data_IF_619004184696
#
_entry.id   IF_619004184696
#
_cell.length_a   1.000
_cell.length_b   1.000
_cell.length_c   1.000
_cell.angle_alpha   90.00
_cell.angle_beta   90.00
_cell.angle_gamma   90.00
#
_symmetry.space_group_name_H-M   'P 1'
#
loop_
_entity.id
_entity.type
_entity.pdbx_description
1 polymer ?
#
# COMPACT_ATOMS: atom_id res chain seq x y z
N UNK A 1 -6.09 -1.08 -7.94
CA UNK A 1 -6.53 -1.73 -7.06
C UNK A 1 -5.58 -2.93 -6.61
N UNK A 2 -5.99 -3.28 -5.11
CA UNK A 2 -4.76 -4.16 -4.40
C UNK A 2 -4.84 -5.37 -4.90
N UNK A 3 -4.11 -6.41 -4.12
CA UNK A 3 -3.92 -7.79 -4.76
C UNK A 3 -4.63 -8.33 -3.05
N UNK A 4 -3.96 -7.45 -1.65
CA UNK A 4 -4.29 -8.20 -0.61
C UNK A 4 -5.33 -6.97 0.18
N UNK A 5 -6.43 -7.67 1.29
CA UNK A 5 -6.75 -6.98 2.38
C UNK A 5 -6.02 -6.17 3.05
N UNK A 6 -6.51 -4.72 3.23
CA UNK A 6 -5.26 -4.09 4.61
C UNK A 6 -6.13 -3.79 6.11
N UNK A 7 -7.23 -4.36 6.01
CA UNK A 7 -8.51 -4.43 6.94
C UNK A 7 -9.56 -5.17 6.58
N UNK A 8 -10.39 -5.67 8.08
CA UNK A 8 -11.81 -6.84 7.28
C UNK A 8 -12.36 -6.54 6.85
N UNK A 9 -12.63 -5.16 6.19
CA UNK A 9 -13.56 -4.78 5.62
C UNK A 9 -13.45 -4.85 4.07
N UNK A 10 -11.85 -5.23 3.96
CA UNK A 10 -11.48 -5.12 2.07
C UNK A 10 -11.34 -6.78 2.08
N UNK A 11 -11.63 -7.63 3.12
CA UNK A 11 -11.68 -9.24 2.53
C UNK A 11 -13.16 -9.23 1.58
N UNK A 12 -13.83 -10.54 0.91
CA UNK A 12 -14.50 -10.77 0.13
C UNK A 12 -15.81 -10.70 0.57
N UNK A 13 -16.85 -10.07 0.10
CA UNK A 13 -18.09 -9.88 0.77
C UNK A 13 -18.38 -8.77 2.18
N UNK A 14 -16.71 -8.23 2.74
CA UNK A 14 -17.15 -6.82 2.97
C UNK A 14 -17.02 -5.31 2.74
N UNK A 15 -17.05 -4.76 3.28
CA UNK A 15 -17.95 -3.32 2.96
C UNK A 15 -17.54 -2.62 2.01
N UNK A 16 -15.86 -2.91 2.14
CA UNK A 16 -14.66 -2.05 1.07
C UNK A 16 -13.76 -3.16 0.40
N UNK A 17 -15.24 -4.46 -0.11
CA UNK A 17 -14.13 -5.37 -0.74
C UNK A 17 -13.63 -4.63 -2.17
N UNK A 18 -14.53 -4.30 -2.47
CA UNK A 18 -13.95 -3.31 -3.89
C UNK A 18 -12.50 -2.47 -4.21
N UNK A 19 -11.60 -2.40 -3.17
CA UNK A 19 -10.66 -2.24 -3.00
C UNK A 19 -9.37 -3.39 -3.49
N UNK A 20 -9.86 -4.39 -2.82
CA UNK A 20 -9.01 -5.39 -3.78
C UNK A 20 -9.38 -5.51 -5.20
N UNK A 21 -8.63 -6.28 -5.70
CA UNK A 21 -9.12 -6.78 -7.47
C UNK A 21 -9.82 -8.21 -7.16
N UNK A 22 -11.17 -8.25 -7.57
CA UNK A 22 -12.10 -9.38 -7.44
C UNK A 22 -11.10 -10.79 -7.84
N UNK A 23 -10.65 -11.16 -8.93
CA UNK A 23 -9.93 -12.29 -9.25
C UNK A 23 -8.62 -12.04 -8.64
N UNK A 24 -7.63 -11.57 -7.07
CA UNK A 24 -6.65 -11.17 -6.80
C UNK A 24 -6.23 -12.43 -6.46
N UNK A 25 -6.83 -13.47 -6.04
CA UNK A 25 -6.22 -14.78 -5.89
C UNK A 25 -5.69 -15.51 -7.17
N UNK A 26 -5.91 -15.51 -8.18
CA UNK A 26 -5.80 -16.38 -9.24
C UNK A 26 -4.59 -15.19 -10.04
N UNK A 27 -4.34 -14.13 -9.89
CA UNK A 27 -3.56 -13.02 -10.07
C UNK A 27 -2.49 -13.43 -9.78
N UNK A 28 -2.61 -13.52 -8.06
CA UNK A 28 -1.24 -14.07 -7.19
C UNK A 28 -0.89 -14.82 -7.33
N UNK A 29 -1.46 -16.24 -7.98
CA UNK A 29 -0.97 -17.12 -8.25
C UNK A 29 -0.09 -17.20 -9.36
N UNK A 30 -0.45 -16.38 -10.18
CA UNK A 30 -0.10 -15.98 -11.40
C UNK A 30 1.83 -15.56 -10.91
N UNK A 31 1.51 -14.59 -10.38
CA UNK A 31 3.09 -13.52 -9.53
C UNK A 31 3.98 -14.99 -8.96
N UNK A 32 2.86 -15.67 -8.04
CA UNK A 32 3.44 -16.86 -7.33
C UNK A 32 4.31 -17.48 -8.62
N UNK A 33 3.96 -18.54 -9.53
CA UNK A 33 5.04 -19.36 -10.54
C UNK A 33 5.75 -18.86 -10.89
N UNK A 34 5.81 -17.47 -10.98
CA UNK A 34 6.85 -16.78 -11.56
C UNK A 34 8.45 -16.33 -10.46
N UNK A 35 7.85 -16.51 -9.21
CA UNK A 35 8.86 -16.64 -8.07
C UNK A 35 10.32 -17.09 -8.82
N UNK A 36 11.50 -16.31 -8.17
CA UNK A 36 12.00 -15.56 -7.92
C UNK A 36 12.23 -14.20 -8.77
N UNK A 37 11.34 -14.35 -10.13
CA UNK A 37 11.38 -13.56 -11.17
C UNK A 37 10.40 -12.25 -10.80
N UNK A 38 9.40 -12.44 -9.75
CA UNK A 38 8.50 -12.00 -9.51
C UNK A 38 8.45 -11.45 -7.64
N UNK A 39 8.95 -10.43 -7.40
CA UNK A 39 9.01 -10.61 -5.37
C UNK A 39 8.47 -9.23 -4.95
N UNK A 40 8.01 -8.33 -6.25
CA UNK A 40 7.56 -6.70 -5.40
C UNK A 40 6.63 -7.25 -6.71
N UNK A 41 5.57 -6.21 -5.45
CA UNK A 41 4.26 -5.71 -6.68
C UNK A 41 3.57 -4.42 -5.99
N UNK A 42 3.52 -3.68 -6.93
CA UNK A 42 3.02 -2.45 -6.23
C UNK A 42 1.62 -1.93 -6.63
N UNK A 43 0.92 -1.50 -5.87
CA UNK A 43 -0.43 -1.19 -6.00
C UNK A 43 -0.77 0.32 -5.46
N UNK A 44 -1.74 0.47 -5.57
CA UNK A 44 -2.26 1.70 -5.20
C UNK A 44 -4.15 1.95 -4.41
N UNK A 45 -5.27 3.04 -5.20
CA UNK A 45 -6.04 3.13 -4.83
C UNK A 45 -7.13 2.87 -4.12
N UNK A 46 -6.28 2.41 -3.03
CA UNK A 46 -6.85 2.56 -1.56
C UNK A 46 -6.69 3.59 -0.46
N UNK A 47 -5.68 4.58 -0.82
CA UNK A 47 -5.58 5.75 -0.59
C UNK A 47 -4.83 6.07 0.85
N UNK A 48 -4.12 4.91 1.39
CA UNK A 48 -3.90 4.66 2.61
C UNK A 48 -1.92 5.02 2.51
N UNK A 49 -1.39 5.17 3.42
CA UNK A 49 -0.01 5.40 3.93
C UNK A 49 0.88 3.93 3.19
N UNK A 50 1.94 4.33 3.00
CA UNK A 50 2.90 3.01 2.66
C UNK A 50 2.22 1.86 3.66
N UNK A 51 2.72 0.83 3.30
CA UNK A 51 2.82 -0.98 3.97
C UNK A 51 2.76 -1.05 2.91
N UNK A 52 3.62 -2.64 3.48
CA UNK A 52 3.09 -4.15 2.85
C UNK A 52 3.17 -5.84 3.43
N UNK A 53 3.01 -6.30 2.92
CA UNK A 53 2.82 -7.23 3.24
C UNK A 53 3.49 -8.74 2.34
N UNK A 54 4.33 -9.69 3.16
CA UNK A 54 5.37 -10.44 2.82
C UNK A 54 4.12 -11.71 2.20
N UNK A 55 3.95 -12.29 1.11
CA UNK A 55 3.09 -13.20 1.42
C UNK A 55 3.90 -14.18 0.03
N UNK A 56 4.42 -15.77 0.03
CA UNK A 56 4.55 -16.90 -0.68
C UNK A 56 6.11 -16.30 -1.31
N UNK A 57 7.22 -15.50 -0.21
CA UNK A 57 8.23 -14.65 -0.58
C UNK A 57 8.21 -13.25 -1.41
N UNK A 58 6.39 -12.83 -1.60
CA UNK A 58 6.19 -12.03 -2.92
C UNK A 58 5.93 -10.72 -1.74
N UNK A 59 6.59 -9.15 -1.91
CA UNK A 59 6.24 -7.76 -1.51
C UNK A 59 5.25 -7.85 -1.95
N UNK A 60 3.85 -7.31 -1.23
CA UNK A 60 3.09 -6.34 -2.05
C UNK A 60 2.59 -5.16 -1.30
N UNK A 61 3.19 -4.36 -1.58
CA UNK A 61 3.26 -2.68 -1.36
C UNK A 61 1.98 -2.40 -1.84
N UNK A 62 1.29 -1.14 -0.63
CA UNK A 62 0.15 -0.08 -1.21
C UNK A 62 0.65 0.99 -0.64
N UNK A 63 1.14 2.00 -2.05
CA UNK A 63 1.11 3.08 -1.62
C UNK A 63 0.48 4.41 -1.33
N UNK A 64 0.73 5.73 -0.78
CA UNK A 64 -0.22 6.72 -0.22
C UNK A 64 -0.99 7.14 -1.81
N UNK A 65 -1.84 8.02 -1.54
CA UNK A 65 -2.14 9.02 -2.59
C UNK A 65 -1.79 10.63 -2.48
N UNK A 66 -1.61 10.73 -3.67
CA UNK A 66 -0.53 12.26 -3.90
C UNK A 66 -2.25 13.44 -3.38
N UNK A 67 -3.15 12.83 -3.83
CA UNK A 67 -4.16 13.86 -3.77
C UNK A 67 -4.95 13.69 -2.89
N UNK A 68 -4.90 12.39 -1.55
CA UNK A 68 -5.68 12.47 -0.57
C UNK A 68 -4.89 12.54 0.66
N UNK A 69 -5.17 12.51 2.07
CA UNK A 69 -4.31 12.48 3.32
C UNK A 69 -4.02 10.85 3.10
N UNK A 70 -2.79 10.69 3.53
CA UNK A 70 -1.08 11.60 3.79
C UNK A 70 -0.66 12.48 2.99
N UNK A 71 -0.99 12.73 1.48
CA UNK A 71 -0.47 13.44 0.36
C UNK A 71 0.81 13.30 0.52
N UNK A 72 1.34 11.64 0.28
CA UNK A 72 2.78 11.17 0.27
C UNK A 72 3.11 10.50 -1.04
N UNK A 73 4.30 10.61 -1.24
CA UNK A 73 4.59 9.44 -2.83
C UNK A 73 5.83 9.02 -1.62
N UNK A 74 6.12 7.34 -2.31
CA UNK A 74 7.15 6.78 -2.04
C UNK A 74 8.30 6.56 -3.26
N UNK A 75 10.00 6.73 -3.00
CA UNK A 75 10.54 6.39 -3.68
C UNK A 75 10.74 5.17 -3.49
N UNK A 76 11.16 4.08 -4.66
CA UNK A 76 11.60 3.62 -4.61
C UNK A 76 13.02 2.97 -4.87
N UNK A 77 13.94 2.12 -4.38
CA UNK A 77 15.36 2.43 -5.31
C UNK A 77 15.75 0.70 -5.40
N UNK A 78 15.58 0.18 -6.40
CA UNK A 78 15.82 -1.32 -6.87
C UNK A 78 17.08 -1.80 -7.35
N UNK A 79 17.99 -2.62 -6.45
CA UNK A 79 18.63 -3.38 -6.75
C UNK A 79 18.71 -5.00 -7.57
N UNK A 80 19.27 -5.86 -8.16
CA UNK A 80 19.11 -6.96 -7.77
C UNK A 80 19.14 -7.97 -6.22
N UNK A 81 19.70 -7.32 -5.69
CA UNK A 81 19.89 -7.92 -4.54
C UNK A 81 18.73 -7.64 -3.32
N UNK A 82 18.01 -6.16 -3.74
CA UNK A 82 17.86 -5.05 -2.73
C UNK A 82 16.47 -4.31 -3.28
N UNK A 83 15.49 -4.30 -2.58
CA UNK A 83 15.00 -2.85 -2.63
C UNK A 83 14.50 -1.54 -1.33
N UNK A 84 14.92 -0.43 -1.39
CA UNK A 84 14.87 0.41 -0.38
C UNK A 84 13.52 1.52 -0.70
N UNK A 85 13.12 1.84 0.33
CA UNK A 85 12.05 3.15 -0.22
C UNK A 85 12.37 4.08 0.80
N UNK A 86 12.01 5.41 0.18
CA UNK A 86 12.16 6.40 1.34
C UNK A 86 10.15 7.20 0.85
N UNK A 87 9.55 7.53 1.82
CA UNK A 87 8.42 8.27 1.50
C UNK A 87 8.24 9.11 2.08
N UNK A 88 7.97 10.68 1.04
CA UNK A 88 7.90 12.01 1.24
C UNK A 88 6.75 12.88 1.49
N UNK A 89 6.76 13.62 1.89
CA UNK A 89 5.26 14.31 2.08
C UNK A 89 5.19 15.40 0.21
N UNK A 90 4.06 15.08 0.03
CA UNK A 90 4.31 16.17 -1.10
C UNK A 90 4.45 17.66 -1.19
N UNK A 91 5.57 18.44 -2.14
CA UNK A 91 5.79 19.58 -1.67
C UNK A 91 4.56 21.06 -1.94
N UNK A 92 3.97 20.68 -0.99
CA UNK A 92 2.23 21.22 -1.02
C UNK A 92 2.66 21.99 0.39
N UNK A 93 1.90 23.50 0.48
CA UNK A 93 1.82 24.07 1.51
C UNK A 93 1.02 22.94 2.76
N UNK A 94 1.24 23.49 4.02
CA UNK A 94 0.93 22.33 5.07
C UNK A 94 -0.16 22.82 5.22
N UNK A 95 -0.83 23.65 5.20
CA UNK A 95 -2.45 23.96 4.98
C UNK A 95 -3.18 23.03 4.27
N UNK A 96 -2.89 22.64 2.76
CA UNK A 96 -3.88 21.75 1.93
C UNK A 96 -3.32 20.33 2.88
N UNK A 97 -2.36 19.89 3.36
CA UNK A 97 -2.19 19.02 4.08
C UNK A 97 -3.13 18.86 5.54
N UNK A 98 -3.29 19.69 5.99
CA UNK A 98 -4.49 19.97 7.38
C UNK A 98 -5.71 19.59 6.54
N UNK A 99 -6.03 20.68 5.66
CA UNK A 99 -7.54 20.65 4.95
C UNK A 99 -7.86 19.04 4.35
N UNK A 100 -6.72 18.61 4.07
CA UNK A 100 -6.66 17.04 3.50
C UNK A 100 -7.30 16.43 4.63
N UNK A 101 -6.53 16.31 6.00
CA UNK A 101 -6.55 15.46 6.85
C UNK A 101 -7.71 15.80 7.98
N UNK A 102 -8.29 16.95 7.85
CA UNK A 102 -9.83 17.50 7.84
C UNK A 102 -10.69 16.73 7.14
N UNK A 103 -10.75 16.36 5.82
CA UNK A 103 -11.52 15.93 4.91
C UNK A 103 -11.79 14.42 5.10
N UNK A 104 -10.42 14.02 5.34
CA UNK A 104 -10.51 12.58 5.86
C UNK A 104 -11.47 12.20 7.04
N UNK A 105 -11.19 13.07 7.98
CA UNK A 105 -12.14 12.93 9.44
C UNK A 105 -13.88 13.54 9.53
N UNK A 106 -14.11 14.23 8.20
CA UNK A 106 -15.53 14.82 7.94
C UNK A 106 -15.60 15.93 7.97
N UNK A 107 -16.78 17.13 7.46
CA UNK A 107 -17.72 16.28 5.94
C UNK A 107 -17.05 17.57 5.46
N UNK A 108 -16.96 17.78 4.41
CA UNK A 108 -18.47 17.06 3.17
C UNK A 108 -17.85 16.67 1.71
N UNK A 109 -18.63 15.74 1.47
CA UNK A 109 -19.00 14.47 2.01
C UNK A 109 -18.91 12.97 2.38
N UNK A 110 -18.04 12.69 3.20
CA UNK A 110 -17.89 11.04 3.75
C UNK A 110 -16.96 10.33 3.27
N UNK A 111 -15.64 10.60 3.55
CA UNK A 111 -14.28 9.46 2.84
C UNK A 111 -14.72 7.97 3.49
N UNK A 112 -14.40 7.11 2.79
CA UNK A 112 -15.36 5.76 3.45
C UNK A 112 -13.84 6.34 4.75
N UNK A 113 -14.66 4.86 5.58
CA UNK A 113 -14.09 5.05 7.20
C UNK A 113 -14.69 3.27 7.57
N UNK A 114 -13.21 2.85 7.68
CA UNK A 114 -13.33 1.07 8.09
C UNK A 114 -14.25 1.20 9.66
N UNK A 115 -14.51 -0.06 9.55
CA UNK A 115 -15.48 -0.35 10.54
C UNK A 115 -14.87 -0.12 11.60
N UNK A 116 -13.59 -0.56 11.87
CA UNK A 116 -13.22 -0.47 13.22
C UNK A 116 -12.69 1.10 13.41
N UNK A 117 -13.01 1.74 12.91
CA UNK A 117 -12.65 3.07 13.25
C UNK A 117 -13.86 4.39 13.32
N UNK A 118 -15.13 3.45 14.24
CA UNK A 118 -16.37 4.74 13.68
C UNK A 118 -16.14 5.98 14.48
N UNK A 119 -16.86 7.07 14.05
CA UNK A 119 -16.73 8.02 14.01
C UNK A 119 -17.05 8.75 15.59
N UNK A 120 -16.08 9.61 16.02
CA UNK A 120 -15.60 10.05 17.55
C UNK A 120 -14.23 10.18 17.65
N UNK A 121 -13.84 10.62 18.80
CA UNK A 121 -11.99 10.91 18.81
C UNK A 121 -11.80 9.82 18.95
N UNK A 122 -11.43 8.29 19.71
CA UNK A 122 -10.95 7.39 19.31
C UNK A 122 -10.87 6.87 18.28
N UNK A 123 -11.74 7.12 17.25
CA UNK A 123 -12.06 6.52 16.09
C UNK A 123 -11.00 7.27 15.11
N UNK A 124 -10.80 8.68 15.05
CA UNK A 124 -10.49 9.78 14.29
C UNK A 124 -8.91 9.45 14.56
N UNK A 125 -8.38 9.01 16.02
CA UNK A 125 -7.00 8.69 16.00
C UNK A 125 -6.94 7.15 15.46
N UNK A 126 -7.26 6.06 15.65
CA UNK A 126 -7.70 5.29 14.60
C UNK A 126 -7.27 4.94 12.84
N UNK A 127 -8.57 6.34 12.40
CA UNK A 127 -8.47 6.42 10.96
C UNK A 127 -7.08 7.29 10.67
N UNK A 128 -6.35 8.10 11.64
CA UNK A 128 -5.55 8.93 10.52
C UNK A 128 -4.26 8.55 11.16
N UNK A 129 -4.07 7.29 12.60
CA UNK A 129 -3.20 6.04 12.28
C UNK A 129 -3.09 4.79 11.03
N UNK A 130 -4.34 4.63 10.54
CA UNK A 130 -4.51 3.54 9.78
C UNK A 130 -4.10 4.31 7.96
N UNK A 131 -4.65 5.29 8.13
CA UNK A 131 -3.83 6.06 6.72
C UNK A 131 -2.57 6.76 6.70
N UNK A 132 -1.68 6.88 7.82
CA UNK A 132 -0.76 7.36 7.93
C UNK A 132 0.37 6.17 7.50
N UNK A 133 -0.11 4.62 7.97
CA UNK A 133 0.71 3.52 7.74
C UNK A 133 1.30 3.33 9.30
N UNK A 134 2.23 1.78 9.36
CA UNK A 134 2.69 1.89 10.10
C UNK A 134 4.22 2.40 10.14
N UNK A 135 4.25 3.09 11.46
CA UNK A 135 6.02 3.96 11.78
C UNK A 135 7.28 3.38 11.56
N UNK A 136 7.56 1.99 11.27
CA UNK A 136 8.38 1.42 10.97
C UNK A 136 8.69 1.17 9.63
N UNK A 137 7.38 1.15 8.79
CA UNK A 137 7.31 0.98 7.07
C UNK A 137 7.17 1.94 6.80
N UNK A 138 5.83 3.35 7.04
CA UNK A 138 5.75 4.50 6.56
C UNK A 138 6.76 5.77 5.40
N UNK A 139 7.56 5.27 6.45
CA UNK A 139 8.52 6.46 6.04
C UNK A 139 9.92 6.06 4.88
N UNK A 140 10.55 5.25 5.75
CA UNK A 140 11.79 4.43 5.47
C UNK A 140 11.72 2.77 5.50
N UNK A 141 12.60 2.24 4.16
CA UNK A 141 12.74 0.61 4.85
C UNK A 141 13.67 0.08 4.31
N UNK A 142 13.62 -1.19 3.90
CA UNK A 142 14.63 -2.12 2.85
C UNK A 142 14.18 -3.44 3.12
N UNK A 143 13.81 -4.42 1.49
CA UNK A 143 13.83 -5.76 2.08
C UNK A 143 14.97 -6.16 1.45
N UNK A 144 15.63 -7.60 1.76
CA UNK A 144 16.80 -8.24 0.36
C UNK A 144 15.58 -8.97 -0.50
N UNK A 145 16.10 -8.94 -1.94
CA UNK A 145 15.74 -9.33 -2.93
C UNK A 145 16.77 -10.79 -3.44
N UNK A 146 15.81 -11.60 -3.84
CA UNK A 146 16.61 -13.26 -4.44
C UNK A 146 17.33 -11.97 -5.99
N UNK A 147 18.49 -12.65 -6.59
CA UNK A 147 19.05 -12.61 -7.94
C UNK A 147 18.25 -13.86 -8.14
N UNK A 148 17.94 -12.85 -9.76
CA UNK A 148 17.42 -13.93 -10.44
C UNK A 148 18.58 -14.11 -12.08
N UNK A 149 19.01 -15.29 -11.53
CA UNK A 149 20.28 -16.13 -12.83
C UNK A 149 19.12 -16.18 -13.72
N UNK A 150 19.27 -15.63 -15.06
CA UNK A 150 18.89 -15.89 -16.39
C UNK A 150 20.19 -16.73 -16.64
N UNK A 151 19.98 -17.97 -16.73
CA UNK A 151 20.55 -18.77 -17.55
C UNK A 151 20.20 -18.52 -19.15
N UNK A 152 20.89 -17.80 -19.81
CA UNK A 152 20.72 -17.55 -21.31
C UNK A 152 21.35 -18.99 -21.93
N UNK A 153 20.30 -19.83 -22.22
CA UNK A 153 21.02 -20.87 -22.77
C UNK A 153 21.16 -20.77 -24.73
N UNK A 154 22.32 -20.41 -24.57
CA UNK A 154 22.81 -20.50 -26.26
C UNK A 154 23.03 -22.06 -26.37
N UNK A 155 21.16 -21.76 -27.01
CA UNK A 155 21.89 -23.28 -27.80
C UNK A 155 22.58 -22.80 -29.04
N UNK A 156 23.91 -23.30 -28.99
CA UNK A 156 24.65 -23.66 -30.35
C UNK A 156 24.03 -24.63 -30.91
#
# INVERSE_FOLDING_TARGET
HNFVPWCDDDKPGGKFAKFVVDNAKDAMKIFEKYYPSVQVVISGHRHIGLRYKTINGINYFVCPALVSYPNKYTIFTITPTKLTWETKWAPVADTIIEIAKKNLLGKPGEWWRPSFAPPGPEGDKKMLEFFLGPKGIRDKGSITLKPVTVTVGFKY
#
